data_IF_774784102200
#
_entry.id   IF_774784102200
#
_cell.length_a   1.000
_cell.length_b   1.000
_cell.length_c   1.000
_cell.angle_alpha   90.00
_cell.angle_beta   90.00
_cell.angle_gamma   90.00
#
_symmetry.space_group_name_H-M   'P 1'
#
loop_
_entity.id
_entity.type
_entity.pdbx_description
1 polymer ?
#
# COMPACT_ATOMS: atom_id res chain seq x y z
N UNK A 1 -71.17 29.63 4.06
CA UNK A 1 -70.04 30.04 2.96
C UNK A 1 -69.42 30.05 3.94
N UNK A 2 -68.59 28.98 4.95
CA UNK A 2 -67.03 28.73 5.93
C UNK A 2 -66.62 27.85 5.81
N UNK A 3 -67.06 26.77 5.28
CA UNK A 3 -66.12 25.35 5.19
C UNK A 3 -65.45 24.96 4.03
N UNK A 4 -65.02 25.83 2.79
CA UNK A 4 -63.61 25.39 1.88
C UNK A 4 -62.66 26.12 2.37
N UNK A 5 -62.23 27.24 2.79
CA UNK A 5 -61.25 27.29 3.50
C UNK A 5 -60.20 27.07 4.08
N UNK A 6 -60.86 26.03 5.00
CA UNK A 6 -59.85 25.77 5.78
C UNK A 6 -59.58 24.36 5.33
N UNK A 7 -59.80 23.82 4.18
CA UNK A 7 -59.40 22.58 3.44
C UNK A 7 -57.77 22.62 2.99
N UNK A 8 -58.11 23.60 2.10
CA UNK A 8 -57.01 23.85 0.82
C UNK A 8 -55.66 24.47 1.72
N UNK A 9 -55.68 25.00 2.80
CA UNK A 9 -54.62 25.32 3.87
C UNK A 9 -53.81 24.36 4.28
N UNK A 10 -54.54 23.41 4.59
CA UNK A 10 -54.34 22.26 5.32
C UNK A 10 -52.95 21.18 4.61
N UNK A 11 -53.75 21.26 3.57
CA UNK A 11 -53.05 20.53 2.51
C UNK A 11 -51.55 20.71 1.73
N UNK A 12 -51.13 22.12 1.74
CA UNK A 12 -50.30 22.97 1.76
C UNK A 12 -49.11 22.91 2.62
N UNK A 13 -49.57 22.42 3.79
CA UNK A 13 -49.06 22.44 5.25
C UNK A 13 -47.81 21.52 5.14
N UNK A 14 -49.30 20.26 4.60
CA UNK A 14 -48.67 19.02 4.58
C UNK A 14 -48.13 18.78 3.76
N UNK A 15 -47.95 19.14 2.38
CA UNK A 15 -46.90 18.76 1.27
C UNK A 15 -45.83 19.53 1.59
N UNK A 16 -45.86 20.88 2.28
CA UNK A 16 -44.48 21.53 2.61
C UNK A 16 -43.55 20.83 3.83
N UNK A 17 -44.24 20.03 4.80
CA UNK A 17 -43.71 19.26 5.58
C UNK A 17 -43.50 18.23 5.32
N UNK A 18 -44.05 17.19 4.37
CA UNK A 18 -43.59 16.05 3.51
C UNK A 18 -42.25 16.44 2.68
N UNK A 19 -42.16 17.42 1.69
CA UNK A 19 -41.33 17.63 1.36
C UNK A 19 -39.90 18.41 2.56
N UNK A 20 -39.87 19.04 3.06
CA UNK A 20 -38.91 19.14 3.84
C UNK A 20 -38.10 18.12 4.68
N UNK A 21 -39.30 17.20 5.18
CA UNK A 21 -38.95 16.03 5.88
C UNK A 21 -37.54 14.95 4.83
N UNK A 22 -38.56 14.96 3.26
CA UNK A 22 -37.78 14.33 2.79
C UNK A 22 -36.21 15.08 2.28
N UNK A 23 -36.06 16.01 2.25
CA UNK A 23 -34.71 16.87 1.98
C UNK A 23 -34.27 16.33 3.45
N UNK A 24 -34.75 16.32 4.18
CA UNK A 24 -33.93 16.17 5.56
C UNK A 24 -32.89 15.00 5.94
N UNK A 25 -34.05 14.32 5.46
CA UNK A 25 -33.40 12.61 5.08
C UNK A 25 -32.41 12.18 4.39
N UNK A 26 -32.44 12.60 2.97
CA UNK A 26 -31.18 12.41 2.02
C UNK A 26 -30.09 13.33 2.71
N UNK A 27 -30.41 14.54 2.77
CA UNK A 27 -29.06 14.94 3.14
C UNK A 27 -28.17 14.97 4.55
N UNK A 28 -29.15 14.18 5.79
CA UNK A 28 -28.60 13.53 7.11
C UNK A 28 -28.06 12.31 6.58
N UNK A 29 -28.29 11.48 5.28
CA UNK A 29 -27.68 9.85 5.58
C UNK A 29 -26.37 10.37 4.14
N UNK A 30 -26.71 11.22 3.35
CA UNK A 30 -25.17 11.65 2.87
C UNK A 30 -23.98 12.01 3.40
N UNK A 31 -24.42 13.18 4.68
CA UNK A 31 -23.45 13.37 5.44
C UNK A 31 -22.88 12.76 6.44
N UNK A 32 -23.92 11.45 7.34
CA UNK A 32 -23.41 10.63 7.81
C UNK A 32 -22.33 9.69 7.45
N UNK A 33 -22.67 9.23 5.99
CA UNK A 33 -21.23 8.15 5.27
C UNK A 33 -20.49 8.83 5.04
N UNK A 34 -20.36 10.36 4.55
CA UNK A 34 -19.48 11.31 3.99
C UNK A 34 -18.55 10.93 5.52
N UNK A 35 -19.06 11.65 6.32
CA UNK A 35 -18.10 11.37 7.69
C UNK A 35 -17.71 10.54 8.18
N UNK A 36 -18.54 9.17 8.09
CA UNK A 36 -17.95 8.10 8.54
C UNK A 36 -16.75 7.68 7.44
N UNK A 37 -17.17 7.68 6.29
CA UNK A 37 -16.22 7.53 5.57
C UNK A 37 -14.43 8.14 5.31
N UNK A 38 -15.10 9.65 6.00
CA UNK A 38 -13.78 11.01 5.86
C UNK A 38 -12.86 10.24 7.11
N UNK A 39 -13.79 9.86 8.28
CA UNK A 39 -12.86 9.07 9.58
C UNK A 39 -12.53 8.04 9.67
N UNK A 40 -13.49 7.10 8.75
CA UNK A 40 -12.33 5.53 8.34
C UNK A 40 -11.01 6.29 7.37
N UNK A 41 -10.95 6.84 6.40
CA UNK A 41 -9.73 6.61 5.72
C UNK A 41 -8.69 8.03 6.45
N UNK A 42 -9.04 9.01 7.20
CA UNK A 42 -8.35 9.48 8.20
C UNK A 42 -7.46 8.76 9.29
N UNK A 43 -7.70 7.50 9.38
CA UNK A 43 -7.15 6.68 9.80
C UNK A 43 -5.81 6.13 9.93
N UNK A 44 -4.47 7.15 9.56
CA UNK A 44 -3.28 6.20 9.15
C UNK A 44 -2.87 5.25 8.44
N UNK A 45 -2.99 4.45 9.06
CA UNK A 45 -2.70 3.22 9.02
C UNK A 45 -3.68 2.66 7.58
N UNK A 46 -4.98 3.18 7.21
CA UNK A 46 -5.48 2.92 5.94
C UNK A 46 -4.74 3.25 4.96
N UNK A 47 -4.74 4.90 5.01
CA UNK A 47 -3.90 5.67 3.88
C UNK A 47 -2.59 5.50 3.95
N UNK A 48 -1.84 4.77 4.10
CA UNK A 48 -0.50 4.86 4.22
C UNK A 48 -0.48 3.24 3.23
N UNK A 49 -1.39 2.03 3.78
CA UNK A 49 -1.35 0.87 2.87
C UNK A 49 -1.88 1.16 1.86
N UNK A 50 -3.27 1.93 1.49
CA UNK A 50 -3.51 2.23 0.08
C UNK A 50 -2.74 3.20 -0.82
N UNK A 51 -1.73 4.36 -0.03
CA UNK A 51 -1.08 5.09 -1.11
C UNK A 51 0.42 3.91 -1.57
N UNK A 52 0.47 3.07 -0.62
CA UNK A 52 1.55 1.79 -0.94
C UNK A 52 1.15 1.02 -2.22
N UNK A 53 -0.12 0.42 -1.92
CA UNK A 53 -0.78 -0.11 -3.37
C UNK A 53 -0.95 0.55 -4.57
N UNK A 54 -1.27 1.70 -4.42
CA UNK A 54 -1.18 2.57 -5.96
C UNK A 54 -0.16 2.80 -6.34
N UNK A 55 0.58 3.22 -5.68
CA UNK A 55 2.43 3.59 -5.89
C UNK A 55 2.66 2.58 -6.55
N UNK A 56 2.63 1.22 -5.77
CA UNK A 56 3.65 -0.25 -6.17
C UNK A 56 2.72 -0.85 -7.82
N UNK A 57 0.86 -0.61 -7.80
CA UNK A 57 0.77 -0.95 -8.97
C UNK A 57 0.99 0.06 -10.34
N UNK A 58 1.36 1.14 -10.20
CA UNK A 58 1.53 2.08 -11.17
C UNK A 58 3.02 1.80 -11.29
N UNK A 59 3.46 1.69 -10.24
CA UNK A 59 5.16 1.39 -10.62
C UNK A 59 5.39 0.35 -11.24
N UNK A 60 4.45 -0.78 -11.02
CA UNK A 60 4.78 -2.07 -11.43
C UNK A 60 4.19 -1.94 -13.19
N UNK A 61 3.09 -1.42 -13.48
CA UNK A 61 3.00 -1.14 -14.70
C UNK A 61 3.79 -0.41 -15.65
N UNK A 62 4.90 0.71 -15.13
CA UNK A 62 5.80 1.48 -15.60
C UNK A 62 6.52 0.34 -15.63
N UNK A 63 7.34 -0.75 -15.30
CA UNK A 63 8.45 -1.26 -15.14
C UNK A 63 7.86 -2.21 -16.11
N UNK A 64 6.94 -3.02 -16.31
CA UNK A 64 6.25 -3.97 -17.07
C UNK A 64 6.07 -2.91 -18.57
N UNK A 65 5.86 -1.78 -19.30
CA UNK A 65 5.54 -1.06 -20.33
C UNK A 65 7.82 -0.97 -20.35
N UNK A 66 8.49 -0.61 -19.95
CA UNK A 66 10.00 -0.54 -19.94
C UNK A 66 10.00 -1.88 -20.66
N UNK A 67 10.00 -3.22 -20.23
CA UNK A 67 10.10 -4.31 -20.41
C UNK A 67 9.31 -4.72 -21.85
N UNK A 68 8.19 -4.46 -21.99
CA UNK A 68 7.72 -4.96 -23.28
C UNK A 68 8.00 -4.33 -24.02
N UNK A 69 8.17 -2.46 -23.88
CA UNK A 69 8.30 -1.89 -25.52
C UNK A 69 9.62 -1.45 -25.20
N UNK A 70 10.66 -1.74 -24.79
CA UNK A 70 11.83 -1.08 -24.49
C UNK A 70 12.74 -2.88 -24.85
N UNK A 71 12.64 -3.38 -23.83
CA UNK A 71 13.95 -4.60 -23.65
C UNK A 71 13.50 -5.77 -24.43
N UNK A 72 12.00 -6.17 -24.52
CA UNK A 72 11.74 -7.36 -25.35
C UNK A 72 12.01 -7.27 -26.78
N UNK A 73 11.58 -5.86 -27.93
CA UNK A 73 12.16 -5.02 -28.98
C UNK A 73 13.71 -5.62 -29.05
N UNK A 74 14.40 -4.66 -28.13
CA UNK A 74 15.86 -4.66 -28.25
C UNK A 74 16.83 -6.34 -28.30
N UNK A 75 15.77 -6.81 -27.47
CA UNK A 75 16.76 -8.67 -27.00
C UNK A 75 15.53 -9.11 -28.36
N UNK A 76 14.77 -8.99 -28.51
CA UNK A 76 14.06 -9.59 -29.88
C UNK A 76 15.21 -9.55 -31.41
N UNK A 77 15.60 -7.87 -31.59
CA UNK A 77 16.20 -7.75 -31.98
C UNK A 77 18.21 -8.47 -32.38
N UNK A 78 18.59 -8.94 -31.28
CA UNK A 78 19.54 -9.56 -31.19
C UNK A 78 19.70 -10.49 -31.19
N UNK A 79 18.57 -11.42 -30.69
CA UNK A 79 18.23 -12.86 -30.47
C UNK A 79 17.42 -13.76 -31.37
N UNK A 80 17.23 -12.72 -32.48
CA UNK A 80 16.26 -12.97 -33.39
C UNK A 80 14.95 -14.12 -33.37
N UNK A 81 14.05 -12.50 -32.68
CA UNK A 81 12.56 -13.22 -32.42
C UNK A 81 12.61 -14.39 -31.73
N UNK A 82 12.75 -14.46 -30.03
CA UNK A 82 12.63 -15.53 -29.10
C UNK A 82 11.20 -15.00 -28.55
N UNK A 83 10.57 -15.57 -29.59
CA UNK A 83 8.83 -15.89 -29.16
C UNK A 83 8.81 -17.63 -28.91
N UNK A 84 8.70 -17.96 -27.70
CA UNK A 84 8.15 -19.23 -27.39
C UNK A 84 7.13 -19.65 -27.47
N UNK A 85 6.32 -18.85 -27.31
CA UNK A 85 4.56 -18.63 -27.24
C UNK A 85 3.91 -20.24 -27.70
N UNK A 86 4.77 -20.21 -29.28
CA UNK A 86 3.86 -21.18 -30.04
C UNK A 86 4.17 -22.52 -29.63
N UNK A 87 5.33 -22.98 -28.28
CA UNK A 87 5.83 -24.06 -28.25
C UNK A 87 4.46 -24.76 -27.67
N UNK A 88 3.55 -25.65 -27.99
CA UNK A 88 2.55 -26.13 -27.21
C UNK A 88 2.47 -27.53 -27.72
N UNK A 89 1.90 -28.45 -26.61
CA UNK A 89 1.69 -30.06 -26.55
C UNK A 89 0.30 -30.07 -26.50
N UNK A 90 -0.03 -30.80 -28.10
CA UNK A 90 -2.08 -30.50 -28.21
C UNK A 90 -2.02 -32.13 -27.72
N UNK A 91 -2.50 -32.07 -26.32
CA UNK A 91 -3.47 -33.27 -25.88
C UNK A 91 -4.54 -33.74 -26.33
N UNK A 92 -5.15 -32.67 -27.22
CA UNK A 92 -6.33 -33.27 -28.02
C UNK A 92 -6.90 -31.93 -28.93
N UNK A 93 -6.54 -32.56 -29.84
CA UNK A 93 -6.78 -31.60 -31.45
C UNK A 93 -8.18 -31.46 -31.08
N UNK A 94 -8.29 -30.13 -31.69
CA UNK A 94 -9.71 -29.70 -32.04
C UNK A 94 -10.47 -30.59 -32.89
N UNK A 95 -11.77 -30.53 -32.31
CA UNK A 95 -12.58 -31.07 -33.69
C UNK A 95 -13.31 -30.07 -34.38
N UNK A 96 -13.08 -30.22 -35.80
CA UNK A 96 -13.63 -29.23 -36.88
C UNK A 96 -14.54 -29.70 -37.58
N UNK A 97 -16.21 -29.09 -37.63
CA UNK A 97 -17.28 -29.30 -38.76
C UNK A 97 -16.98 -27.97 -39.42
N UNK A 98 -16.32 -28.25 -40.78
CA UNK A 98 -15.82 -26.71 -41.39
C UNK A 98 -15.09 -25.55 -40.91
N UNK A 99 -15.79 -24.95 -40.65
CA UNK A 99 -15.44 -23.58 -40.03
C UNK A 99 -15.90 -22.95 -38.72
N UNK A 100 -16.22 -24.26 -37.90
CA UNK A 100 -16.72 -24.04 -36.82
C UNK A 100 -16.28 -25.02 -35.85
N UNK A 101 -15.99 -24.50 -34.94
CA UNK A 101 -14.83 -25.12 -33.80
C UNK A 101 -16.06 -25.81 -33.13
N UNK A 102 -16.33 -26.86 -32.64
CA UNK A 102 -17.33 -27.56 -31.71
C UNK A 102 -16.54 -27.83 -30.64
N UNK A 103 -15.40 -28.30 -30.49
CA UNK A 103 -14.77 -28.70 -29.56
C UNK A 103 -13.52 -27.95 -29.99
N UNK A 104 -12.93 -27.00 -28.44
CA UNK A 104 -11.46 -26.27 -28.59
C UNK A 104 -10.09 -27.48 -28.30
N UNK A 105 -9.21 -26.73 -29.38
CA UNK A 105 -8.14 -27.76 -28.68
C UNK A 105 -7.75 -27.60 -26.91
N UNK A 106 -7.32 -28.95 -26.53
CA UNK A 106 -6.91 -28.93 -25.21
C UNK A 106 -5.29 -28.90 -25.42
N UNK A 107 -4.30 -28.08 -25.73
CA UNK A 107 -3.21 -27.64 -25.85
C UNK A 107 -2.32 -27.30 -24.25
N UNK A 108 -1.54 -27.74 -23.61
CA UNK A 108 -0.59 -27.44 -22.60
C UNK A 108 0.60 -26.40 -23.46
N UNK A 109 0.57 -25.16 -23.45
CA UNK A 109 0.89 -24.28 -23.44
C UNK A 109 2.13 -23.98 -22.60
N UNK A 110 3.31 -24.64 -22.82
CA UNK A 110 4.38 -24.61 -22.28
C UNK A 110 5.22 -23.34 -22.76
N UNK A 111 5.37 -23.28 -23.33
CA UNK A 111 5.52 -21.80 -23.98
C UNK A 111 5.15 -20.37 -23.78
N UNK A 112 4.17 -20.57 -23.12
CA UNK A 112 3.70 -18.97 -22.81
C UNK A 112 4.38 -19.29 -21.20
N UNK A 113 4.03 -20.46 -20.69
CA UNK A 113 4.64 -20.27 -19.09
C UNK A 113 7.10 -20.05 -19.43
N UNK A 114 7.06 -20.34 -20.09
CA UNK A 114 8.68 -20.08 -20.15
C UNK A 114 8.22 -18.60 -20.54
N UNK A 115 7.88 -18.31 -21.44
CA UNK A 115 7.86 -16.86 -21.69
C UNK A 115 7.71 -15.65 -20.44
N UNK A 116 6.25 -15.93 -19.58
CA UNK A 116 6.24 -15.54 -18.22
C UNK A 116 7.80 -15.63 -17.76
N UNK A 117 8.11 -16.60 -17.78
CA UNK A 117 9.31 -16.63 -16.44
C UNK A 117 10.32 -16.05 -17.04
N UNK A 118 10.73 -15.65 -18.20
CA UNK A 118 11.60 -14.58 -19.35
C UNK A 118 11.55 -13.34 -18.86
N UNK A 119 10.27 -12.96 -19.29
CA UNK A 119 9.48 -11.63 -18.64
C UNK A 119 9.65 -11.56 -17.20
N UNK A 120 9.42 -11.66 -16.39
CA UNK A 120 9.80 -12.14 -14.88
C UNK A 120 11.53 -11.78 -14.35
N UNK A 121 12.30 -12.23 -15.28
CA UNK A 121 13.70 -12.13 -15.20
C UNK A 121 13.91 -11.13 -15.36
N UNK A 122 13.53 -10.11 -16.70
CA UNK A 122 13.62 -9.00 -17.42
C UNK A 122 12.47 -7.73 -16.61
N UNK A 123 11.55 -8.22 -16.00
CA UNK A 123 11.14 -7.23 -14.71
C UNK A 123 12.57 -7.04 -14.04
N UNK A 124 12.51 -8.36 -13.23
CA UNK A 124 13.54 -8.31 -12.19
C UNK A 124 14.68 -7.66 -12.48
N UNK A 125 15.31 -7.58 -13.46
CA UNK A 125 16.78 -7.35 -14.58
C UNK A 125 16.26 -5.58 -14.48
N UNK A 126 15.16 -5.31 -14.72
CA UNK A 126 14.94 -3.62 -15.07
C UNK A 126 14.60 -2.93 -13.71
N UNK A 127 13.92 -3.46 -12.68
CA UNK A 127 14.27 -2.83 -11.21
C UNK A 127 15.14 -2.47 -10.54
N UNK A 128 16.46 -3.54 -11.04
CA UNK A 128 17.54 -4.05 -10.59
C UNK A 128 18.54 -2.49 -11.43
N UNK A 129 18.18 -2.02 -12.42
CA UNK A 129 19.12 -1.24 -13.30
C UNK A 129 18.43 0.28 -12.75
N UNK A 130 17.05 0.16 -12.60
CA UNK A 130 16.37 1.72 -11.83
C UNK A 130 16.97 1.69 -10.57
N UNK A 131 17.12 0.48 -9.67
CA UNK A 131 17.60 1.34 -8.02
C UNK A 131 19.02 1.49 -8.62
N UNK A 132 19.91 1.04 -8.90
CA UNK A 132 21.19 1.15 -9.42
C UNK A 132 21.53 2.60 -10.18
N UNK A 133 20.91 2.67 -11.29
CA UNK A 133 20.64 4.02 -11.64
C UNK A 133 20.00 5.47 -9.91
N UNK A 134 19.27 5.43 -9.96
CA UNK A 134 18.79 5.98 -8.78
C UNK A 134 19.96 6.24 -7.39
N UNK A 135 20.83 4.51 -7.05
CA UNK A 135 21.81 5.12 -6.07
C UNK A 135 22.90 5.51 -6.66
N UNK A 136 23.16 5.40 -7.84
CA UNK A 136 24.51 6.17 -8.64
C UNK A 136 23.94 7.81 -8.60
N UNK A 137 23.35 8.09 -8.88
CA UNK A 137 22.93 9.64 -9.02
C UNK A 137 22.68 10.22 -7.30
N UNK A 138 22.34 9.40 -6.67
CA UNK A 138 22.31 9.77 -5.13
C UNK A 138 23.77 9.99 -4.42
N UNK A 139 24.46 9.29 -5.09
CA UNK A 139 26.09 9.41 -4.76
C UNK A 139 26.46 9.87 -5.53
N UNK A 140 26.06 10.48 -6.43
CA UNK A 140 26.68 11.81 -7.41
C UNK A 140 26.03 12.80 -6.55
N UNK A 141 25.05 13.11 -5.93
CA UNK A 141 24.42 14.50 -5.23
C UNK A 141 25.09 14.13 -3.62
N UNK A 142 25.79 12.92 -3.36
CA UNK A 142 26.22 12.73 -1.75
C UNK A 142 27.76 13.55 -1.48
N UNK A 143 28.05 14.08 -2.17
CA UNK A 143 29.24 15.27 -1.63
C UNK A 143 28.74 16.43 -0.78
N UNK A 144 26.93 16.37 -1.07
CA UNK A 144 26.63 17.28 0.44
C UNK A 144 26.34 16.42 1.79
N UNK A 145 27.13 16.84 2.73
CA UNK A 145 27.28 15.80 4.10
C UNK A 145 25.89 15.25 4.27
N UNK A 146 25.01 13.95 4.39
CA UNK A 146 24.56 13.26 4.77
C UNK A 146 23.88 13.43 6.11
N UNK A 147 23.47 14.81 6.53
CA UNK A 147 23.00 14.80 8.16
C UNK A 147 22.33 12.99 8.46
N UNK A 148 22.86 13.11 9.73
CA UNK A 148 22.61 11.64 9.95
C UNK A 148 21.57 11.60 10.77
N UNK A 149 20.77 10.20 10.43
CA UNK A 149 18.60 10.33 10.72
C UNK A 149 19.55 10.89 12.56
N UNK A 150 18.49 11.98 12.55
CA UNK A 150 18.51 12.32 14.06
C UNK A 150 17.68 11.23 14.94
N UNK A 151 18.57 11.10 15.99
CA UNK A 151 17.52 10.29 16.72
C UNK A 151 16.13 10.32 17.02
N UNK A 152 15.70 8.82 16.73
CA UNK A 152 14.05 8.94 16.72
C UNK A 152 14.00 9.95 18.16
N UNK A 153 12.94 10.87 18.16
CA UNK A 153 12.98 11.30 19.68
C UNK A 153 12.65 10.65 20.88
N UNK A 154 12.00 9.13 20.65
CA UNK A 154 12.00 8.39 21.38
C UNK A 154 13.03 7.60 21.79
N UNK A 155 14.00 7.29 21.04
CA UNK A 155 14.92 6.67 21.46
C UNK A 155 16.44 7.34 22.34
N UNK A 156 16.15 8.86 22.13
CA UNK A 156 16.30 9.95 23.02
C UNK A 156 15.93 9.87 24.47
N UNK A 157 14.70 9.68 24.70
CA UNK A 157 13.25 10.02 25.59
C UNK A 157 13.59 8.46 26.42
N UNK A 158 14.78 7.54 25.82
CA UNK A 158 14.74 6.37 26.41
C UNK A 158 15.93 5.96 26.54
N UNK A 159 16.90 7.00 25.92
CA UNK A 159 18.21 6.85 26.51
C UNK A 159 18.31 7.85 28.03
N UNK A 160 17.61 8.78 28.19
CA UNK A 160 17.38 9.42 29.11
C UNK A 160 16.87 9.08 30.10
N UNK A 161 16.03 7.88 30.00
CA UNK A 161 15.16 7.34 31.18
C UNK A 161 16.35 6.55 31.30
N UNK A 162 17.07 5.56 30.45
CA UNK A 162 17.92 4.70 31.04
C UNK A 162 19.16 4.96 32.08
N UNK A 163 19.30 6.44 31.72
CA UNK A 163 20.44 6.43 32.49
C UNK A 163 20.05 7.68 33.85
N UNK A 164 18.87 7.81 33.67
CA UNK A 164 18.50 8.35 35.05
C UNK A 164 18.00 7.21 35.93
N UNK A 165 17.82 6.36 35.63
CA UNK A 165 17.44 4.84 36.41
C UNK A 165 18.77 3.74 36.71
N UNK A 166 19.65 4.23 35.80
CA UNK A 166 20.82 3.50 36.50
C UNK A 166 21.71 4.87 36.98
N UNK A 167 21.41 5.73 37.01
CA UNK A 167 22.00 7.21 38.17
C UNK A 167 21.06 6.46 39.52
N UNK A 168 19.60 6.39 39.73
CA UNK A 168 19.32 6.01 40.96
C UNK A 168 19.29 4.64 41.35
N UNK A 169 19.84 3.85 40.68
CA UNK A 169 20.38 2.11 40.98
C UNK A 169 21.72 2.54 41.83
N UNK A 170 22.57 3.43 41.43
CA UNK A 170 23.86 3.23 41.79
C UNK A 170 23.42 4.27 42.76
N UNK A 171 22.58 5.26 43.08
CA UNK A 171 22.14 6.16 44.55
C UNK A 171 21.98 4.84 45.41
N UNK A 172 21.15 4.01 45.07
CA UNK A 172 20.82 2.89 46.08
C UNK A 172 21.87 2.32 46.34
N UNK A 173 22.89 1.83 45.48
CA UNK A 173 23.96 0.81 46.05
C UNK A 173 25.16 1.44 47.03
N UNK A 174 24.62 2.91 46.81
CA UNK A 174 26.39 3.76 47.66
C UNK A 174 25.11 4.00 48.95
N UNK A 175 23.86 4.26 48.89
CA UNK A 175 23.07 4.20 50.49
C UNK A 175 23.10 2.70 51.09
N UNK A 176 23.23 1.77 50.39
CA UNK A 176 23.70 -0.05 51.11
C UNK A 176 24.69 0.03 51.47
N UNK A 177 25.74 0.80 51.60
CA UNK A 177 27.45 0.58 51.69
C UNK A 177 26.90 1.68 53.25
N UNK A 178 26.80 2.77 53.69
CA UNK A 178 26.57 2.89 54.71
C UNK A 178 26.04 2.69 55.72
N UNK A 179 25.11 1.23 56.08
CA UNK A 179 24.59 1.42 57.12
C UNK A 179 25.28 -0.23 57.46
N UNK A 180 26.67 -0.54 57.47
CA UNK A 180 27.36 -1.68 57.39
C UNK A 180 28.71 -1.75 57.81
N UNK A 181 28.97 -0.77 58.81
CA UNK A 181 30.05 -1.40 59.74
C UNK A 181 29.70 -0.63 61.14
N UNK A 182 30.13 -1.50 62.14
CA UNK A 182 29.24 -2.21 63.47
C UNK A 182 29.56 -1.47 64.51
N UNK A 183 28.35 -1.04 65.55
CA UNK A 183 28.76 -1.43 66.98
C UNK A 183 29.30 -2.78 67.17
N UNK A 184 29.69 -2.37 68.56
CA UNK A 184 30.50 -3.72 69.35
C UNK A 184 32.44 -3.22 69.05
N UNK A 185 32.97 -3.45 70.39
CA UNK A 185 32.84 -3.68 71.53
C UNK A 185 33.79 -2.86 72.83
N UNK A 186 32.74 -2.42 73.19
CA UNK A 186 33.76 -1.97 74.82
C UNK A 186 32.77 -3.21 76.35
N UNK A 187 33.82 -4.19 76.57
CA UNK A 187 33.72 -4.71 77.94
C UNK A 187 35.07 -6.23 77.50
#
# INVERSE_FOLDING_TARGET
MSTEKKTQHKDIRDAKAFKAVGQGVEKVGKIKFISEFKDFISKGNVMDMAVGMIVGAAFTAIVTSLVNNILMPALGMITGQIDFSDLKIVLKAAVKEGTEIIEPEVAIGYGAFINSVISFLLIALSVFILIKVLGAFKRKKAEAPKEEPKPDPQIELLTEIRDLLKGESAVKAECEEEEKEPETVTE
#
